data_IF_625310128935
#
_entry.id   IF_625310128935
#
_cell.length_a   1.000
_cell.length_b   1.000
_cell.length_c   1.000
_cell.angle_alpha   90.00
_cell.angle_beta   90.00
_cell.angle_gamma   90.00
#
_symmetry.space_group_name_H-M   'P 1'
#
loop_
_entity.id
_entity.type
_entity.pdbx_description
1 polymer ?
#
# COMPACT_ATOMS: atom_id res chain seq x y z
N UNK A 1 13.72 9.39 8.18
CA UNK A 1 13.88 8.23 9.86
C UNK A 1 12.82 7.94 9.81
N UNK A 2 11.54 8.86 10.83
CA UNK A 2 10.13 8.52 10.80
C UNK A 2 9.45 8.18 9.84
N UNK A 3 9.48 9.31 8.25
CA UNK A 3 8.68 8.60 7.57
C UNK A 3 9.01 7.42 6.59
N UNK A 4 10.45 6.98 6.73
CA UNK A 4 10.79 5.60 6.38
C UNK A 4 10.23 4.50 6.40
N UNK A 5 10.16 4.74 8.40
CA UNK A 5 9.31 3.86 8.85
C UNK A 5 7.78 3.47 9.05
N UNK A 6 7.41 4.60 8.96
CA UNK A 6 6.38 4.71 8.66
C UNK A 6 5.34 4.14 6.91
N UNK A 7 6.33 4.28 6.02
CA UNK A 7 6.14 3.40 5.06
C UNK A 7 6.79 1.76 5.05
N UNK A 8 7.41 1.86 5.87
CA UNK A 8 8.04 0.01 5.93
C UNK A 8 6.44 -0.43 6.69
N UNK A 9 5.68 0.02 7.52
CA UNK A 9 4.79 -0.47 8.56
C UNK A 9 3.83 -0.38 7.53
N UNK A 10 3.47 0.71 6.45
CA UNK A 10 2.40 0.27 5.97
C UNK A 10 2.48 -0.96 4.99
N UNK A 11 3.87 -0.92 4.21
CA UNK A 11 4.09 -2.06 3.36
C UNK A 11 3.64 -3.70 4.14
N UNK A 12 4.50 -3.35 5.42
CA UNK A 12 4.12 -4.70 6.55
C UNK A 12 2.92 -5.00 6.71
N UNK A 13 1.96 -3.83 7.05
CA UNK A 13 0.53 -4.45 7.29
C UNK A 13 -0.38 -4.23 6.03
N UNK A 14 0.01 -4.67 4.86
CA UNK A 14 -0.06 -4.54 3.31
C UNK A 14 0.05 -6.25 3.06
N UNK A 15 1.16 -6.57 3.03
CA UNK A 15 1.84 -7.92 2.93
C UNK A 15 0.71 -9.20 4.24
N UNK A 16 0.69 -8.28 5.57
CA UNK A 16 -0.14 -9.51 6.14
C UNK A 16 -1.14 -9.50 5.96
N UNK A 17 -2.32 -8.74 5.00
CA UNK A 17 -3.91 -8.08 4.58
C UNK A 17 -3.79 -9.02 3.16
N UNK A 18 -2.78 -9.69 2.38
CA UNK A 18 -2.56 -10.10 1.39
C UNK A 18 -2.21 -11.84 1.90
N UNK A 19 -1.45 -12.05 2.93
CA UNK A 19 -1.37 -13.35 3.46
C UNK A 19 -3.17 -13.77 3.95
N UNK A 20 -3.66 -13.02 4.40
CA UNK A 20 -5.13 -13.37 5.45
C UNK A 20 -6.01 -14.00 4.05
N UNK A 21 -5.98 -12.61 3.02
CA UNK A 21 -6.44 -13.14 1.84
C UNK A 21 -6.36 -14.57 1.61
N UNK A 22 -5.13 -14.53 1.52
CA UNK A 22 -4.52 -16.34 0.82
C UNK A 22 -4.82 -17.07 1.49
N UNK A 23 -4.68 -16.84 2.84
CA UNK A 23 -4.90 -17.77 3.98
C UNK A 23 -6.50 -18.30 3.76
N UNK A 24 -7.16 -17.10 3.72
CA UNK A 24 -8.84 -17.58 3.82
C UNK A 24 -9.22 -18.02 2.76
N UNK A 25 -8.85 -17.99 1.48
CA UNK A 25 -9.37 -18.23 0.02
C UNK A 25 -8.49 -20.09 0.17
N UNK A 26 -7.77 -20.24 0.72
CA UNK A 26 -6.79 -21.41 0.35
C UNK A 26 -7.78 -22.50 1.62
N UNK A 27 -8.34 -22.02 2.82
CA UNK A 27 -8.68 -22.73 3.77
C UNK A 27 -10.42 -22.47 3.14
N UNK A 28 -11.12 -22.00 2.22
CA UNK A 28 -12.48 -22.23 1.46
C UNK A 28 -12.60 -23.01 0.37
N UNK A 29 -11.17 -23.42 -0.52
CA UNK A 29 -10.92 -24.07 -1.36
C UNK A 29 -12.01 -24.77 -2.16
N UNK A 30 -12.69 -26.15 -1.28
CA UNK A 30 -13.44 -26.58 -1.33
C UNK A 30 -14.98 -26.72 -0.57
N UNK A 31 -15.09 -25.73 -0.42
CA UNK A 31 -16.83 -25.18 -0.26
C UNK A 31 -17.08 -24.70 -1.07
N UNK A 32 -18.42 -25.45 -1.67
CA UNK A 32 -19.25 -25.43 -2.65
C UNK A 32 -19.62 -23.72 -2.49
N UNK A 33 -20.00 -22.69 -3.48
CA UNK A 33 -20.20 -21.79 -4.00
C UNK A 33 -19.39 -21.23 -3.44
N UNK A 34 -18.52 -21.31 -2.80
CA UNK A 34 -17.11 -19.80 -2.10
C UNK A 34 -16.74 -19.49 -3.73
N UNK A 35 -16.88 -17.70 -2.91
CA UNK A 35 -16.28 -16.63 -4.23
C UNK A 35 -14.90 -16.40 -3.77
N UNK A 36 -13.42 -16.46 -4.67
CA UNK A 36 -12.31 -15.73 -4.16
C UNK A 36 -12.03 -14.32 -3.86
N UNK A 37 -11.61 -14.29 -3.15
CA UNK A 37 -11.49 -12.77 -2.59
C UNK A 37 -9.64 -12.49 -3.35
N UNK A 38 -9.54 -11.08 -3.65
CA UNK A 38 -8.54 -10.28 -4.45
C UNK A 38 -7.87 -9.11 -3.16
N UNK A 39 -6.85 -9.06 -2.85
CA UNK A 39 -6.80 -7.58 -2.29
C UNK A 39 -6.12 -6.51 -3.61
N UNK A 40 -6.76 -5.29 -3.52
CA UNK A 40 -6.13 -4.20 -4.35
C UNK A 40 -5.43 -3.40 -3.63
N UNK A 41 -4.35 -2.89 -3.48
CA UNK A 41 -3.22 -1.78 -3.30
C UNK A 41 -3.17 -0.56 -4.19
N UNK A 42 -3.45 0.50 -3.45
CA UNK A 42 -3.74 1.24 -4.18
C UNK A 42 -2.61 2.43 -3.13
N UNK A 43 -2.19 3.73 -3.97
CA UNK A 43 -1.01 4.47 -3.74
C UNK A 43 -2.21 5.67 -2.99
N UNK A 44 -1.42 6.27 -1.96
CA UNK A 44 -1.51 7.33 -1.81
C UNK A 44 -1.30 8.50 -1.84
N UNK A 45 -2.17 10.00 -1.61
CA UNK A 45 -1.80 11.27 -2.12
C UNK A 45 -0.26 11.55 -1.73
N UNK A 46 0.40 12.07 -2.97
CA UNK A 46 1.41 12.53 -3.13
C UNK A 46 2.01 14.28 -2.41
N UNK A 47 2.72 14.13 -1.61
CA UNK A 47 3.26 15.51 -1.01
C UNK A 47 4.64 16.14 -1.71
N UNK A 48 3.81 17.27 -2.53
CA UNK A 48 4.61 17.72 -3.91
C UNK A 48 5.33 18.49 -2.67
N UNK A 49 6.60 19.10 -2.14
CA UNK A 49 7.15 19.64 -1.58
C UNK A 49 7.63 20.97 -2.25
N UNK A 50 8.14 20.75 -3.31
CA UNK A 50 8.24 21.82 -4.59
C UNK A 50 7.51 21.68 -6.18
N UNK A 51 7.10 22.72 -6.53
CA UNK A 51 6.50 22.69 -7.77
C UNK A 51 7.36 21.95 -8.77
N UNK A 52 7.02 20.90 -9.34
CA UNK A 52 7.81 20.79 -11.02
C UNK A 52 8.20 21.75 -11.91
N UNK A 53 8.96 21.97 -12.24
CA UNK A 53 9.28 23.35 -12.82
C UNK A 53 9.74 24.94 -12.24
N UNK A 54 9.42 25.10 -10.73
CA UNK A 54 10.01 26.49 -10.59
C UNK A 54 11.38 26.90 -10.40
N UNK A 55 11.79 27.96 -10.73
CA UNK A 55 12.94 28.40 -11.22
C UNK A 55 13.69 28.69 -9.74
N UNK A 56 14.88 28.37 -9.19
CA UNK A 56 15.39 28.25 -8.65
C UNK A 56 16.76 30.00 -8.33
N UNK A 57 15.30 30.99 -8.07
CA UNK A 57 15.73 32.26 -8.14
C UNK A 57 14.94 33.09 -6.70
N UNK A 58 15.41 32.86 -5.18
CA UNK A 58 15.25 33.51 -4.85
C UNK A 58 16.60 33.38 -3.72
N UNK A 59 17.47 34.61 -3.58
CA UNK A 59 18.09 34.59 -3.01
C UNK A 59 18.03 35.54 -1.47
N UNK A 60 18.04 34.46 -0.73
CA UNK A 60 18.52 34.99 0.97
C UNK A 60 19.00 33.81 1.92
#
# INVERSE_FOLDING_TARGET
>A
MIKSLWTAKTGLESQQTKLDVISNNLANVSTNGFKRSRPVFEDLLYQNMRQPGAQNNIQD
#
